data_IF_720148059135
#
_entry.id   IF_720148059135
#
_cell.length_a   1.000
_cell.length_b   1.000
_cell.length_c   1.000
_cell.angle_alpha   90.00
_cell.angle_beta   90.00
_cell.angle_gamma   90.00
#
_symmetry.space_group_name_H-M   'P 1'
#
loop_
_entity.id
_entity.type
_entity.pdbx_description
1 polymer ?
#
# COMPACT_ATOMS: atom_id res chain seq x y z
N UNK A 1 4.31 32.69 -11.43
CA UNK A 1 3.12 32.25 -12.00
C UNK A 1 3.35 30.67 -11.51
N UNK A 2 4.79 29.77 -11.92
CA UNK A 2 4.68 28.47 -11.56
C UNK A 2 4.90 27.75 -10.13
N UNK A 3 5.81 28.84 -9.54
CA UNK A 3 5.43 28.46 -8.21
C UNK A 3 4.41 27.90 -7.63
N UNK A 4 2.90 28.79 -7.54
CA UNK A 4 1.91 29.14 -7.26
C UNK A 4 1.04 27.91 -7.93
N UNK A 5 0.93 28.05 -8.78
CA UNK A 5 0.35 26.40 -9.67
C UNK A 5 0.85 25.35 -9.07
N UNK A 6 2.13 25.08 -9.07
CA UNK A 6 2.45 23.86 -8.64
C UNK A 6 2.20 23.43 -6.65
N UNK A 7 2.01 24.96 -6.00
CA UNK A 7 1.90 24.58 -5.02
C UNK A 7 0.40 24.25 -4.59
N UNK A 8 -0.25 25.07 -5.92
CA UNK A 8 -2.16 25.01 -5.17
C UNK A 8 -2.27 23.23 -5.72
N UNK A 9 -1.67 23.03 -7.22
CA UNK A 9 -1.77 21.21 -7.27
C UNK A 9 -1.54 20.30 -6.53
N UNK A 10 -0.10 20.52 -5.58
CA UNK A 10 0.04 19.82 -4.52
C UNK A 10 -0.84 19.83 -3.29
N UNK A 11 -1.30 20.94 -2.77
CA UNK A 11 -2.22 21.46 -1.90
C UNK A 11 -3.29 20.56 -2.06
N UNK A 12 -4.31 20.21 -3.30
CA UNK A 12 -5.02 19.78 -3.92
C UNK A 12 -5.11 18.29 -3.61
N UNK A 13 -3.41 17.53 -3.61
CA UNK A 13 -3.54 16.40 -3.51
C UNK A 13 -3.50 16.06 -2.34
N UNK A 14 -3.03 16.77 -1.30
CA UNK A 14 -3.12 16.49 0.16
C UNK A 14 -4.44 16.81 0.88
N UNK A 15 -5.10 17.69 0.18
CA UNK A 15 -6.60 17.67 0.60
C UNK A 15 -7.33 16.55 -0.03
N UNK A 16 -6.97 15.61 -1.18
CA UNK A 16 -7.52 13.98 -1.38
C UNK A 16 -7.50 13.52 -0.39
N UNK A 17 -6.38 13.59 0.04
CA UNK A 17 -5.98 12.21 0.98
C UNK A 17 -6.49 12.87 2.03
N UNK A 18 -6.61 13.63 3.34
CA UNK A 18 -7.47 14.12 4.04
C UNK A 18 -8.67 13.57 4.29
N UNK A 19 -9.62 14.46 2.75
CA UNK A 19 -11.16 13.53 2.72
C UNK A 19 -11.30 12.22 2.22
N UNK A 20 -10.34 11.26 1.97
CA UNK A 20 -10.49 10.06 1.79
C UNK A 20 -10.30 9.71 3.53
N UNK A 21 -9.66 10.03 4.21
CA UNK A 21 -9.34 9.47 5.66
C UNK A 21 -10.20 9.92 6.41
N UNK A 22 -11.34 10.64 5.89
CA UNK A 22 -12.67 11.41 6.46
C UNK A 22 -13.90 10.33 6.13
N UNK A 23 -13.76 10.20 4.58
CA UNK A 23 -14.82 9.11 4.19
C UNK A 23 -14.25 7.93 5.02
N UNK A 24 -13.20 7.07 4.76
CA UNK A 24 -12.92 6.07 5.77
C UNK A 24 -13.27 6.12 6.84
N UNK A 25 -13.08 6.83 7.43
CA UNK A 25 -13.69 7.51 8.88
C UNK A 25 -15.27 7.29 9.27
N UNK A 26 -15.77 7.92 8.20
CA UNK A 26 -17.60 7.71 8.00
C UNK A 26 -17.69 6.14 8.26
N UNK A 27 -17.16 5.68 6.65
CA UNK A 27 -17.49 4.00 6.82
C UNK A 27 -17.43 3.72 8.36
N UNK A 28 -16.09 3.67 8.93
CA UNK A 28 -16.31 2.69 10.06
C UNK A 28 -17.03 3.28 11.15
N UNK A 29 -17.87 4.40 11.45
CA UNK A 29 -18.67 4.79 12.19
C UNK A 29 -19.98 3.95 12.29
N UNK A 30 -20.00 3.45 10.48
CA UNK A 30 -20.97 2.41 10.25
C UNK A 30 -21.04 1.58 10.63
N UNK A 31 -19.71 0.90 10.44
CA UNK A 31 -19.15 -0.44 10.95
C UNK A 31 -19.71 -0.82 12.33
N UNK A 32 -19.64 0.27 12.93
CA UNK A 32 -19.52 0.45 14.55
C UNK A 32 -18.32 0.52 15.24
N UNK A 33 -16.93 0.62 14.77
CA UNK A 33 -15.79 0.71 15.51
C UNK A 33 -15.22 2.13 15.26
N UNK A 34 -15.94 2.13 16.72
CA UNK A 34 -15.59 4.02 17.37
C UNK A 34 -13.98 3.88 17.36
N UNK A 35 -12.89 3.11 17.28
CA UNK A 35 -11.89 3.46 17.77
C UNK A 35 -11.17 3.69 16.21
N UNK A 36 -11.20 2.38 15.54
CA UNK A 36 -10.92 2.58 14.14
C UNK A 36 -11.18 4.05 13.48
N UNK A 37 -12.56 4.72 13.57
CA UNK A 37 -12.74 6.16 13.64
C UNK A 37 -12.08 7.12 13.80
N UNK A 38 -12.04 6.81 15.38
CA UNK A 38 -11.15 8.28 15.65
C UNK A 38 -9.87 8.14 15.08
N UNK A 39 -9.23 7.17 15.40
CA UNK A 39 -7.69 7.30 14.28
C UNK A 39 -8.03 7.46 13.25
N UNK A 40 -8.85 7.35 12.35
CA UNK A 40 -8.62 7.51 10.86
C UNK A 40 -9.23 9.06 10.83
N UNK A 41 -10.12 9.44 11.69
CA UNK A 41 -10.49 10.94 11.75
C UNK A 41 -9.28 11.87 12.05
N UNK A 42 -8.64 11.30 13.03
CA UNK A 42 -7.51 12.42 13.68
C UNK A 42 -6.40 12.39 12.56
N UNK A 43 -5.96 11.05 11.75
CA UNK A 43 -5.05 11.03 10.82
C UNK A 43 -5.31 11.86 9.50
N UNK A 44 -7.06 11.57 9.20
CA UNK A 44 -7.46 13.25 8.24
C UNK A 44 -7.10 14.16 8.61
N UNK A 45 -7.14 14.79 9.84
CA UNK A 45 -6.92 16.04 10.83
C UNK A 45 -5.99 16.28 10.26
N UNK A 46 -4.65 15.81 10.79
CA UNK A 46 -3.42 15.49 10.94
C UNK A 46 -2.93 15.60 9.23
N UNK A 47 -3.18 15.09 8.30
CA UNK A 47 -2.78 14.97 7.17
C UNK A 47 -3.79 16.72 6.21
N UNK A 48 -5.07 17.09 6.97
CA UNK A 48 -5.45 18.36 6.68
C UNK A 48 -4.24 19.53 6.52
N UNK A 49 -3.95 19.76 8.47
CA UNK A 49 -2.70 20.43 9.10
C UNK A 49 -1.61 20.67 7.92
N UNK A 50 -0.97 19.22 8.02
CA UNK A 50 0.32 19.40 7.23
C UNK A 50 0.18 19.99 6.00
N UNK A 51 -1.14 19.51 5.46
CA UNK A 51 -1.07 20.10 3.71
C UNK A 51 -1.58 21.77 3.65
N UNK A 52 -1.73 22.20 4.86
CA UNK A 52 -2.10 23.87 4.38
C UNK A 52 -0.67 24.59 5.17
N UNK A 53 -0.21 23.73 6.16
CA UNK A 53 1.26 24.26 7.18
C UNK A 53 2.65 24.69 5.62
N UNK A 54 2.65 23.02 5.38
CA UNK A 54 4.36 22.47 4.76
C UNK A 54 3.55 21.65 3.83
N UNK A 55 2.88 22.05 2.47
CA UNK A 55 2.43 20.96 1.28
C UNK A 55 3.76 20.54 0.36
N UNK A 56 4.91 21.02 0.45
CA UNK A 56 6.31 20.09 -0.12
C UNK A 56 6.47 19.56 0.23
N UNK A 57 7.21 19.44 1.71
CA UNK A 57 7.04 18.50 3.06
C UNK A 57 5.98 17.14 3.42
N UNK A 58 5.18 17.48 3.04
CA UNK A 58 4.00 16.75 2.94
C UNK A 58 3.96 15.92 1.85
N UNK A 59 3.80 16.50 0.58
CA UNK A 59 3.88 15.67 -0.69
C UNK A 59 5.49 14.90 -1.13
N UNK A 60 6.46 15.38 -0.44
CA UNK A 60 7.85 14.39 -0.35
C UNK A 60 7.61 13.47 0.83
N UNK A 61 6.74 13.87 1.98
CA UNK A 61 6.41 12.38 2.71
C UNK A 61 5.80 11.34 2.46
N UNK A 62 4.46 11.60 1.93
CA UNK A 62 3.58 10.60 1.61
C UNK A 62 4.08 9.90 0.32
N UNK A 63 4.77 10.84 -0.77
CA UNK A 63 5.70 9.56 -1.99
C UNK A 63 6.86 8.79 -1.24
N UNK A 64 7.50 9.44 -0.03
CA UNK A 64 8.35 7.85 0.84
C UNK A 64 7.61 7.71 1.21
N UNK A 65 6.57 7.50 1.60
CA UNK A 65 5.68 6.07 2.08
C UNK A 65 5.17 5.65 1.56
N UNK A 66 4.91 6.11 0.35
CA UNK A 66 4.20 5.15 -1.02
C UNK A 66 5.31 4.10 -1.48
N UNK A 67 6.30 4.95 -1.64
CA UNK A 67 7.75 3.73 -2.40
C UNK A 67 7.38 2.79 -0.91
N UNK A 68 7.94 3.25 0.43
CA UNK A 68 7.99 2.42 1.35
C UNK A 68 7.37 0.93 1.07
N UNK A 69 5.88 1.11 0.91
CA UNK A 69 4.84 0.40 0.55
C UNK A 69 5.10 -0.58 -0.35
N UNK A 70 5.20 0.07 -1.44
CA UNK A 70 5.93 -0.57 -2.74
C UNK A 70 6.86 -1.20 -2.48
N UNK A 71 7.39 -0.94 -2.22
CA UNK A 71 8.79 -1.93 -1.80
C UNK A 71 8.14 -3.10 -1.01
N UNK A 72 7.81 -2.66 0.06
CA UNK A 72 7.28 -4.21 1.17
C UNK A 72 6.31 -5.11 0.42
N UNK A 73 5.38 -4.77 -0.47
CA UNK A 73 4.74 -5.30 -1.24
C UNK A 73 5.32 -6.41 -2.11
N UNK A 74 5.94 -5.97 -3.07
CA UNK A 74 7.05 -6.07 -4.08
C UNK A 74 8.03 -6.76 -3.12
N UNK A 75 8.50 -7.00 -2.16
CA UNK A 75 8.83 -7.93 -1.21
C UNK A 75 8.39 -9.18 -1.16
N UNK A 76 7.29 -9.05 -0.82
CA UNK A 76 5.82 -10.29 0.05
C UNK A 76 5.55 -10.40 -1.28
N UNK A 77 5.16 -10.06 -2.49
CA UNK A 77 5.15 -10.80 -3.75
C UNK A 77 6.32 -11.18 -4.35
N UNK A 78 7.58 -11.04 -4.10
CA UNK A 78 8.36 -12.08 -4.94
C UNK A 78 8.77 -13.55 -4.11
N UNK A 79 8.43 -12.84 -2.53
CA UNK A 79 8.69 -14.41 -1.66
C UNK A 79 6.90 -14.97 -1.56
N UNK A 80 6.34 -14.93 -1.73
CA UNK A 80 4.66 -15.57 -2.29
C UNK A 80 5.04 -16.38 -3.64
N UNK A 81 5.61 -15.26 -4.54
CA UNK A 81 5.78 -16.20 -5.67
C UNK A 81 6.97 -17.40 -5.80
N UNK A 82 8.19 -17.04 -4.85
CA UNK A 82 9.57 -18.32 -4.99
C UNK A 82 8.63 -19.47 -3.69
N UNK A 83 7.43 -19.30 -2.82
CA UNK A 83 6.35 -20.28 -2.36
C UNK A 83 6.05 -20.63 -2.99
N UNK A 84 5.28 -20.53 -3.97
CA UNK A 84 4.22 -21.07 -5.11
C UNK A 84 5.64 -21.76 -5.90
N UNK A 85 6.29 -21.63 -6.52
CA UNK A 85 7.07 -22.09 -7.18
C UNK A 85 7.66 -23.25 -6.86
N UNK A 86 8.12 -23.24 -5.23
CA UNK A 86 8.47 -24.53 -4.56
C UNK A 86 7.18 -25.47 -4.43
N UNK A 87 6.45 -24.83 -4.30
CA UNK A 87 5.14 -25.61 -3.82
C UNK A 87 4.19 -26.68 -5.50
N UNK A 88 4.56 -26.41 -6.24
CA UNK A 88 4.31 -26.62 -8.06
C UNK A 88 5.70 -27.25 -8.49
N UNK A 89 6.32 -26.79 -8.64
CA UNK A 89 7.42 -27.52 -9.22
C UNK A 89 8.31 -28.18 -8.34
N UNK A 90 8.46 -28.59 -7.05
CA UNK A 90 9.14 -29.72 -6.28
C UNK A 90 7.99 -31.20 -6.65
N UNK A 91 6.91 -30.90 -6.44
CA UNK A 91 6.03 -32.32 -7.01
C UNK A 91 6.09 -32.58 -7.68
N UNK A 92 5.44 -31.36 -9.28
CA UNK A 92 6.28 -32.26 -10.46
C UNK A 92 7.39 -32.69 -10.91
N UNK A 93 8.80 -32.17 -10.11
CA UNK A 93 10.12 -32.89 -10.95
C UNK A 93 10.01 -34.33 -10.16
N UNK A 94 9.02 -34.35 -8.96
CA UNK A 94 8.97 -35.80 -8.03
C UNK A 94 8.25 -37.06 -8.91
N UNK A 95 7.12 -36.40 -9.15
CA UNK A 95 6.24 -37.28 -10.32
C UNK A 95 7.04 -37.90 -11.87
N UNK A 96 7.66 -36.40 -12.21
CA UNK A 96 8.56 -36.50 -13.81
C UNK A 96 9.70 -37.95 -13.23
N UNK A 97 10.55 -37.27 -12.14
CA UNK A 97 11.37 -38.18 -11.70
C UNK A 97 10.66 -40.10 -11.43
N UNK A 98 9.71 -40.34 -11.09
CA UNK A 98 9.01 -41.11 -10.54
C UNK A 98 9.08 -42.18 -12.23
N UNK A 99 7.97 -41.47 -13.20
CA UNK A 99 8.24 -41.93 -14.74
C UNK A 99 9.47 -41.89 -15.22
N UNK A 100 10.22 -41.28 -14.61
CA UNK A 100 11.72 -41.22 -15.50
C UNK A 100 12.68 -42.95 -14.81
N UNK A 101 12.21 -43.36 -13.57
CA UNK A 101 12.68 -44.01 -12.98
C UNK A 101 12.49 -45.42 -13.33
N UNK A 102 10.84 -45.44 -13.76
CA UNK A 102 10.64 -46.84 -14.21
C UNK A 102 11.13 -47.66 -15.80
N UNK A 103 11.78 -46.52 -16.37
CA UNK A 103 12.11 -46.71 -18.09
C UNK A 103 13.31 -47.28 -18.28
N UNK A 104 14.62 -47.70 -17.07
CA UNK A 104 15.80 -48.37 -16.76
C UNK A 104 15.99 -48.92 -16.18
N UNK A 105 15.65 -50.59 -16.80
CA UNK A 105 16.11 -51.87 -16.19
C UNK A 105 15.29 -52.31 -15.67
#
# INVERSE_FOLDING_TARGET
MHKLLKNFEIKKRGLRISLFFTIVSLISFFTGNTILQFILLGLGFVSFLFTLVQPEAFHFFTNLILEWILIFFSGISKVSLLILYIILWKPIQVVIDLFRGEKNS
#
